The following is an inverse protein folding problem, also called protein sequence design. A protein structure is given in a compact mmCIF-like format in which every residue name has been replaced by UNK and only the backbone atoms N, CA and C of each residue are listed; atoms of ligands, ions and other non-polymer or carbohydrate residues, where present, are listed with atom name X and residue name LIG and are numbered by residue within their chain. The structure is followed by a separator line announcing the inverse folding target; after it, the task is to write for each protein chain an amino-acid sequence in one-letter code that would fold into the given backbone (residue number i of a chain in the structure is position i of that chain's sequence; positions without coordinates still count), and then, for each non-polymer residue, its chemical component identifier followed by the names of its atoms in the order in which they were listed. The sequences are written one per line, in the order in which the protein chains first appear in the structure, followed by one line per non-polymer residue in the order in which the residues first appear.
data_IF_720321465345
#
_entry.id   IF_720321465345
#
_cell.length_a   1.000
_cell.length_b   1.000
_cell.length_c   1.000
_cell.angle_alpha   90.00
_cell.angle_beta   90.00
_cell.angle_gamma   90.00
#
_symmetry.space_group_name_H-M   'P 1'
#
loop_
_entity.id
_entity.type
_entity.pdbx_description
1 polymer ?
#
# COMPACT_ATOMS: atom_id res chain seq x y z
N UNK A 1 -23.14 8.04 5.19
CA UNK A 1 -22.30 8.64 4.08
C UNK A 1 -21.49 7.16 3.49
N UNK A 2 -22.08 7.28 2.29
CA UNK A 2 -21.12 5.92 1.38
C UNK A 2 -19.52 6.62 1.67
N UNK A 3 -19.14 5.47 0.88
CA UNK A 3 -17.23 5.40 0.31
C UNK A 3 -17.50 6.71 -0.69
N UNK A 4 -18.66 6.34 -1.71
CA UNK A 4 -18.60 7.32 -2.96
C UNK A 4 -18.29 8.87 -2.33
N UNK A 5 -19.65 9.10 -1.46
CA UNK A 5 -19.36 10.48 -0.96
C UNK A 5 -18.23 11.05 -0.57
N UNK A 6 -17.53 10.20 0.00
CA UNK A 6 -16.42 10.59 1.28
C UNK A 6 -15.40 10.54 0.22
N UNK A 7 -15.56 9.74 -1.31
CA UNK A 7 -14.16 10.24 -2.03
C UNK A 7 -14.65 11.43 -2.99
N UNK A 8 -16.12 11.72 -2.87
CA UNK A 8 -16.29 13.07 -3.39
C UNK A 8 -15.82 14.12 -2.41
N UNK A 9 -16.12 14.15 -1.22
CA UNK A 9 -15.44 15.46 -0.59
C UNK A 9 -14.01 15.07 -0.58
N UNK A 10 -13.28 14.08 -0.36
CA UNK A 10 -11.47 14.39 -0.22
C UNK A 10 -11.13 14.50 -1.71
N UNK A 11 -11.93 14.44 -2.92
CA UNK A 11 -11.22 14.97 -4.06
C UNK A 11 -11.72 16.69 -3.91
N UNK A 12 -12.88 16.89 -3.50
CA UNK A 12 -13.19 18.28 -3.58
C UNK A 12 -12.57 19.37 -2.62
N UNK A 13 -12.03 18.37 -1.73
CA UNK A 13 -11.55 19.19 -0.72
C UNK A 13 -10.21 19.76 -0.81
N UNK A 14 -10.22 20.91 -1.53
CA UNK A 14 -9.12 21.90 -1.81
C UNK A 14 -8.26 22.24 -0.61
N UNK A 15 -7.06 21.33 -0.29
CA UNK A 15 -6.27 21.34 1.16
C UNK A 15 -5.71 22.70 1.27
N UNK A 16 -5.45 23.54 0.24
CA UNK A 16 -5.48 24.90 0.55
C UNK A 16 -5.88 25.38 1.61
N UNK A 17 -7.67 25.69 1.00
CA UNK A 17 -8.05 25.95 1.39
C UNK A 17 -8.83 25.64 2.98
N UNK A 18 -8.75 24.46 3.35
CA UNK A 18 -8.23 24.04 4.94
C UNK A 18 -7.31 23.97 5.44
N UNK A 19 -6.21 25.12 4.91
CA UNK A 19 -5.56 25.33 5.75
C UNK A 19 -5.43 26.98 6.18
N UNK A 20 -6.00 27.86 5.43
CA UNK A 20 -6.03 29.16 4.96
C UNK A 20 -6.70 29.04 6.48
N UNK A 21 -7.80 28.90 6.98
CA UNK A 21 -8.91 29.42 7.92
C UNK A 21 -8.18 28.47 9.45
N UNK A 22 -7.22 27.93 9.43
CA UNK A 22 -6.54 26.86 10.71
C UNK A 22 -6.28 27.95 11.44
N UNK A 23 -7.01 28.23 13.01
CA UNK A 23 -6.15 28.87 13.67
C UNK A 23 -5.18 27.66 14.59
N UNK A 24 -4.84 26.99 14.19
CA UNK A 24 -4.20 25.95 14.42
C UNK A 24 -3.69 24.56 13.27
N UNK A 25 -2.59 24.93 12.26
CA UNK A 25 -2.90 24.08 10.78
C UNK A 25 -1.87 22.28 11.17
N UNK A 26 -1.55 22.38 12.35
CA UNK A 26 -0.82 21.27 12.95
C UNK A 26 -1.89 20.19 13.30
N UNK A 27 -2.72 20.68 14.09
CA UNK A 27 -3.71 20.03 15.04
C UNK A 27 -4.53 19.89 13.85
N UNK A 28 -5.02 20.31 12.68
CA UNK A 28 -5.96 20.04 11.77
C UNK A 28 -5.22 18.92 10.61
N UNK A 29 -4.33 19.44 10.17
CA UNK A 29 -3.54 18.25 9.48
C UNK A 29 -3.60 16.40 10.23
N UNK A 30 -3.05 16.53 11.50
CA UNK A 30 -3.51 15.78 12.47
C UNK A 30 -4.73 14.71 12.27
N UNK A 31 -6.10 15.64 12.79
CA UNK A 31 -6.87 15.30 12.57
C UNK A 31 -7.51 14.82 10.95
N UNK A 32 -7.22 15.71 10.23
CA UNK A 32 -7.39 15.22 8.56
C UNK A 32 -6.62 13.98 8.36
N UNK A 33 -5.14 13.30 8.66
CA UNK A 33 -4.52 12.22 8.59
C UNK A 33 -5.19 11.08 8.98
N UNK A 34 -5.69 11.45 10.47
CA UNK A 34 -6.43 10.27 11.16
C UNK A 34 -8.09 9.92 10.48
N UNK A 35 -8.07 10.66 9.72
CA UNK A 35 -9.66 10.22 9.35
C UNK A 35 -9.69 9.82 8.16
N UNK A 36 -8.21 10.04 7.10
CA UNK A 36 -7.81 9.45 5.47
C UNK A 36 -7.27 8.07 6.55
N UNK A 37 -6.78 7.91 7.11
CA UNK A 37 -5.96 7.03 7.56
C UNK A 37 -7.04 5.46 8.05
N UNK A 38 -8.36 6.02 8.57
CA UNK A 38 -9.47 5.35 8.75
C UNK A 38 -9.78 5.00 7.94
N UNK A 39 -10.39 6.13 6.93
CA UNK A 39 -11.31 5.41 5.74
C UNK A 39 -10.22 4.87 4.48
N UNK A 40 -8.60 5.33 4.33
CA UNK A 40 -7.82 4.06 3.28
C UNK A 40 -7.91 2.70 3.99
N UNK A 41 -8.72 2.62 5.21
CA UNK A 41 -8.29 0.82 5.47
C UNK A 41 -10.09 -0.19 5.24
N UNK A 42 -10.60 0.85 5.59
CA UNK A 42 -12.11 0.44 4.73
C UNK A 42 -12.44 0.53 3.13
N UNK A 43 -11.75 1.71 2.43
CA UNK A 43 -11.56 1.79 1.13
C UNK A 43 -10.44 0.10 0.52
N UNK A 44 -9.63 -0.03 0.94
CA UNK A 44 -8.92 -1.03 0.92
C UNK A 44 -9.54 -2.55 0.66
N UNK A 45 -9.92 -2.45 1.82
CA UNK A 45 -10.96 -3.66 2.18
C UNK A 45 -12.22 -4.14 1.28
N UNK A 46 -12.58 -2.26 0.68
CA UNK A 46 -13.79 -2.82 -0.12
C UNK A 46 -13.48 -2.61 -1.09
N UNK A 47 -12.36 -2.44 -1.87
CA UNK A 47 -11.37 -2.93 -3.06
C UNK A 47 -11.01 -4.16 -2.79
N UNK A 48 -10.63 -4.55 -2.03
CA UNK A 48 -10.01 -6.03 -2.48
C UNK A 48 -11.48 -6.91 -2.56
N UNK A 49 -12.85 -6.30 -2.07
CA UNK A 49 -14.07 -7.11 -1.94
C UNK A 49 -14.50 -7.09 -3.20
N UNK A 50 -14.57 -5.60 -4.31
CA UNK A 50 -14.40 -5.84 -5.50
C UNK A 50 -13.85 -6.14 -6.52
N UNK A 51 -12.55 -5.92 -5.88
CA UNK A 51 -11.58 -7.37 -6.99
C UNK A 51 -11.68 -8.66 -7.02
N UNK A 52 -12.21 -8.99 -5.79
CA UNK A 52 -12.69 -10.36 -5.80
C UNK A 52 -13.82 -10.50 -6.55
N UNK A 53 -15.31 -9.83 -6.36
CA UNK A 53 -16.65 -10.01 -7.18
C UNK A 53 -16.32 -9.80 -8.48
N UNK A 54 -14.94 -8.46 -9.63
CA UNK A 54 -14.76 -9.11 -10.53
C UNK A 54 -14.02 -10.16 -10.88
N UNK A 55 -12.95 -11.02 -10.50
CA UNK A 55 -12.34 -12.14 -9.93
C UNK A 55 -13.54 -13.41 -10.57
N UNK A 56 -14.87 -13.66 -9.48
CA UNK A 56 -15.35 -13.99 -9.72
C UNK A 56 -16.16 -14.49 -11.00
N UNK A 57 -16.88 -12.88 -11.44
CA UNK A 57 -17.38 -12.48 -12.57
C UNK A 57 -17.05 -13.20 -13.78
N UNK A 58 -15.43 -13.34 -13.56
CA UNK A 58 -14.60 -13.14 -14.77
C UNK A 58 -14.37 -14.91 -15.04
N UNK A 59 -14.41 -15.62 -13.77
CA UNK A 59 -14.08 -16.87 -13.62
C UNK A 59 -15.92 -17.67 -14.33
N UNK A 60 -16.64 -17.20 -14.08
CA UNK A 60 -18.35 -17.61 -14.18
C UNK A 60 -17.93 -17.66 -15.73
N UNK A 61 -17.62 -16.14 -16.49
CA UNK A 61 -17.60 -16.46 -17.95
C UNK A 61 -16.32 -16.76 -18.54
N UNK A 62 -15.40 -16.89 -17.85
CA UNK A 62 -14.23 -18.01 -18.59
C UNK A 62 -15.07 -19.41 -18.48
N UNK A 63 -15.53 -20.07 -17.32
CA UNK A 63 -16.57 -21.35 -17.69
C UNK A 63 -18.11 -21.29 -18.44
N UNK A 64 -18.29 -19.97 -18.58
CA UNK A 64 -19.75 -20.27 -19.54
C UNK A 64 -18.60 -20.37 -21.31
N UNK A 65 -17.68 -19.97 -21.36
CA UNK A 65 -17.35 -19.94 -22.79
C UNK A 65 -16.45 -21.17 -22.50
N UNK A 66 -15.72 -21.82 -22.13
CA UNK A 66 -15.17 -23.20 -22.07
C UNK A 66 -16.61 -24.25 -22.35
N UNK A 67 -17.84 -23.90 -21.65
CA UNK A 67 -18.72 -25.17 -21.92
C UNK A 67 -19.72 -24.60 -23.27
N UNK A 68 -19.35 -23.60 -23.94
CA UNK A 68 -19.64 -22.92 -25.51
C UNK A 68 -18.66 -23.84 -26.20
N UNK A 69 -17.33 -23.87 -25.87
CA UNK A 69 -16.60 -24.72 -26.85
C UNK A 69 -16.78 -26.28 -26.38
N UNK A 70 -16.79 -26.70 -25.62
CA UNK A 70 -17.56 -28.02 -25.05
C UNK A 70 -18.32 -28.65 -25.98
N UNK A 71 -19.62 -27.86 -25.77
CA UNK A 71 -21.01 -28.35 -26.89
C UNK A 71 -20.73 -28.29 -28.54
N UNK A 72 -20.25 -27.07 -28.77
CA UNK A 72 -19.56 -27.12 -30.11
C UNK A 72 -18.80 -28.63 -30.55
N UNK A 73 -17.82 -28.87 -29.73
CA UNK A 73 -16.49 -29.89 -29.70
C UNK A 73 -17.54 -31.41 -29.82
N UNK A 74 -18.76 -31.11 -28.76
CA UNK A 74 -20.05 -32.94 -29.29
C UNK A 74 -20.70 -32.61 -29.77
N UNK A 75 -20.73 -31.51 -31.00
CA UNK A 75 -21.95 -31.13 -31.61
C UNK A 75 -20.99 -32.13 -33.03
N UNK A 76 -19.66 -31.46 -33.11
CA UNK A 76 -18.93 -31.83 -34.71
C UNK A 76 -18.53 -33.55 -34.54
N UNK A 77 -18.31 -34.33 -33.43
CA UNK A 77 -18.34 -35.39 -33.18
C UNK A 77 -19.45 -36.37 -33.04
N UNK A 78 -20.38 -35.91 -32.68
CA UNK A 78 -21.97 -36.49 -33.15
C UNK A 78 -22.04 -36.35 -34.77
N UNK A 79 -22.06 -35.34 -35.20
CA UNK A 79 -21.49 -34.95 -36.70
C UNK A 79 -20.59 -36.19 -37.55
N UNK A 80 -19.60 -36.41 -36.99
CA UNK A 80 -18.67 -37.20 -37.37
C UNK A 80 -19.39 -38.76 -37.71
N UNK A 81 -19.86 -39.27 -36.23
CA UNK A 81 -20.75 -40.39 -35.86
C UNK A 81 -21.93 -40.33 -36.54
N UNK A 82 -22.03 -39.69 -37.63
CA UNK A 82 -23.41 -39.58 -38.57
C UNK A 82 -24.75 -39.24 -37.39
N UNK A 83 -24.71 -38.83 -36.28
CA UNK A 83 -25.79 -39.08 -35.46
C UNK A 83 -26.25 -37.54 -35.36
N UNK A 84 -26.76 -37.08 -36.60
CA UNK A 84 -27.56 -35.18 -36.55
C UNK A 84 -28.78 -35.07 -35.66
N UNK A 85 -29.44 -35.62 -34.87
CA UNK A 85 -30.28 -35.39 -33.55
C UNK A 85 -29.14 -34.96 -32.29
N UNK A 86 -28.57 -36.07 -32.02
CA UNK A 86 -27.92 -35.00 -30.76
C UNK A 86 -26.70 -34.42 -31.46
N UNK A 87 -26.12 -33.47 -32.45
CA UNK A 87 -25.64 -32.84 -32.64
C UNK A 87 -26.59 -31.67 -33.08
N UNK A 88 -27.85 -31.77 -33.40
CA UNK A 88 -29.04 -30.36 -33.00
C UNK A 88 -29.44 -30.24 -31.49
N UNK A 89 -29.13 -31.60 -30.68
CA UNK A 89 -29.18 -30.98 -29.50
C UNK A 89 -28.19 -30.35 -28.82
N UNK A 90 -27.09 -30.79 -28.92
CA UNK A 90 -25.21 -29.85 -28.83
C UNK A 90 -25.76 -28.34 -29.10
N UNK A 91 -25.63 -28.05 -30.25
CA UNK A 91 -25.88 -26.97 -30.94
C UNK A 91 -27.16 -25.98 -29.91
N UNK A 92 -28.57 -26.84 -30.13
CA UNK A 92 -29.33 -25.76 -28.87
C UNK A 92 -28.70 -25.80 -27.21
N UNK A 93 -28.07 -26.52 -27.29
CA UNK A 93 -27.68 -26.09 -25.85
C UNK A 93 -26.55 -24.65 -25.84
N UNK A 94 -25.90 -24.83 -26.91
CA UNK A 94 -24.60 -24.25 -26.84
C UNK A 94 -25.43 -22.64 -27.19
N UNK A 95 -26.44 -22.74 -27.92
CA UNK A 95 -27.08 -21.17 -28.61
C UNK A 95 -27.45 -20.95 -26.96
N UNK A 96 -28.26 -21.40 -26.19
CA UNK A 96 -28.95 -21.18 -24.82
C UNK A 96 -27.79 -20.77 -23.76
N UNK A 97 -26.34 -21.22 -24.05
CA UNK A 97 -25.02 -20.78 -23.18
C UNK A 97 -24.94 -19.34 -23.81
N UNK A 98 -24.90 -19.13 -25.38
CA UNK A 98 -24.32 -17.94 -25.81
C UNK A 98 -25.26 -16.97 -25.44
N UNK A 99 -26.43 -16.98 -25.33
CA UNK A 99 -27.50 -16.05 -24.43
C UNK A 99 -26.90 -15.39 -23.43
N UNK A 100 -26.45 -16.66 -22.28
CA UNK A 100 -25.78 -16.37 -20.86
C UNK A 100 -24.72 -15.66 -21.11
N UNK A 101 -23.76 -16.09 -22.03
CA UNK A 101 -22.98 -15.75 -22.38
C UNK A 101 -22.67 -13.94 -21.95
N UNK A 102 -23.64 -13.59 -22.74
CA UNK A 102 -23.86 -12.05 -23.01
C UNK A 102 -23.94 -11.66 -21.63
N UNK A 103 -25.53 -11.80 -20.79
CA UNK A 103 -25.61 -11.25 -19.50
C UNK A 103 -24.04 -11.16 -18.51
N UNK A 104 -23.08 -12.79 -18.65
CA UNK A 104 -22.07 -12.92 -17.79
C UNK A 104 -21.19 -11.92 -17.97
N UNK A 105 -21.09 -11.51 -19.61
CA UNK A 105 -20.25 -10.18 -19.71
C UNK A 105 -20.27 -9.09 -19.43
N UNK A 106 -21.48 -8.59 -19.51
CA UNK A 106 -22.49 -7.36 -19.03
C UNK A 106 -22.25 -7.50 -17.51
N UNK A 107 -21.91 -8.37 -16.87
CA UNK A 107 -22.11 -8.43 -14.95
C UNK A 107 -20.63 -8.44 -14.95
N UNK A 108 -19.38 -8.91 -15.69
CA UNK A 108 -17.87 -8.81 -15.75
C UNK A 108 -17.30 -7.65 -15.76
N UNK A 109 -17.85 -6.97 -17.25
CA UNK A 109 -17.74 -5.48 -17.53
C UNK A 109 -18.12 -4.72 -16.79
N UNK A 110 -18.97 -4.92 -15.64
CA UNK A 110 -19.63 -3.95 -14.74
C UNK A 110 -18.62 -3.95 -13.62
N UNK A 111 -18.44 -5.11 -13.08
CA UNK A 111 -17.34 -5.67 -11.77
C UNK A 111 -16.27 -4.71 -12.18
N UNK A 112 -15.47 -5.23 -13.18
CA UNK A 112 -14.53 -4.45 -13.81
C UNK A 112 -14.35 -2.74 -13.84
N UNK A 113 -15.61 -2.41 -14.13
CA UNK A 113 -15.93 -0.82 -13.97
C UNK A 113 -16.30 -0.52 -12.35
N UNK A 114 -16.77 -1.02 -11.34
CA UNK A 114 -16.50 -0.81 -10.29
C UNK A 114 -15.10 -1.20 -9.46
N UNK A 115 -14.43 -2.03 -9.83
CA UNK A 115 -13.22 -2.43 -9.30
C UNK A 115 -12.22 -1.35 -9.53
N UNK A 116 -12.02 -0.99 -11.10
CA UNK A 116 -11.03 -0.26 -11.23
C UNK A 116 -11.89 1.61 -10.73
N UNK A 117 -13.03 1.78 -10.19
CA UNK A 117 -13.45 3.11 -9.60
C UNK A 117 -12.86 2.98 -8.03
N UNK A 118 -12.93 1.59 -7.70
CA UNK A 118 -12.19 1.56 -6.13
C UNK A 118 -10.81 1.71 -6.08
N UNK A 119 -9.95 1.36 -7.01
CA UNK A 119 -8.70 1.24 -6.94
C UNK A 119 -8.26 2.63 -7.35
N UNK A 120 -9.02 3.23 -8.07
CA UNK A 120 -8.21 4.74 -8.14
C UNK A 120 -8.61 5.87 -7.19
N UNK A 121 -9.93 5.51 -6.25
CA UNK A 121 -10.04 5.60 -5.27
C UNK A 121 -9.23 5.87 -4.03
N UNK A 122 -8.50 4.65 -3.68
CA UNK A 122 -7.40 4.11 -3.10
C UNK A 122 -6.67 4.77 -3.69
N UNK A 123 -5.84 5.00 -4.83
CA UNK A 123 -4.75 5.59 -5.47
C UNK A 123 -4.82 6.69 -5.00
N UNK A 124 -5.52 7.99 -4.99
CA UNK A 124 -5.72 8.79 -4.61
C UNK A 124 -5.68 9.31 -3.13
N UNK A 125 -6.46 8.78 -2.03
CA UNK A 125 -6.58 8.84 -0.95
C UNK A 125 -4.88 8.07 -0.42
N UNK A 126 -4.09 7.00 -0.73
CA UNK A 126 -2.71 7.14 -0.71
C UNK A 126 -2.12 8.08 -1.23
N UNK A 127 -1.97 8.75 -2.45
CA UNK A 127 -1.35 10.58 -2.78
C UNK A 127 -1.56 11.02 -1.72
N UNK A 128 -2.60 11.45 -1.14
CA UNK A 128 -3.72 12.39 -0.60
C UNK A 128 -3.06 12.82 0.73
N UNK A 129 -2.83 11.16 1.27
CA UNK A 129 -1.89 10.67 2.70
C UNK A 129 -0.47 11.65 2.77
N UNK A 130 0.12 11.12 1.51
CA UNK A 130 1.78 11.01 1.39
C UNK A 130 1.67 12.58 1.17
N UNK A 131 0.42 13.46 0.50
CA UNK A 131 1.20 15.00 0.28
C UNK A 131 0.66 15.75 1.61
N UNK A 132 -0.24 14.97 2.76
CA UNK A 132 -0.46 15.74 4.10
C UNK A 132 0.73 15.45 4.79
N UNK A 133 1.21 14.50 4.69
CA UNK A 133 2.49 14.00 5.48
C UNK A 133 3.68 15.31 5.71
N UNK A 134 4.08 15.65 3.87
CA UNK A 134 4.99 15.87 3.35
C UNK A 134 4.62 17.56 3.84
N UNK A 135 3.23 17.75 4.36
CA UNK A 135 2.64 19.54 4.25
C UNK A 135 3.05 19.45 6.18
N UNK A 136 2.78 18.39 6.09
CA UNK A 136 2.69 18.47 8.03
C UNK A 136 4.52 18.77 8.45
N UNK A 137 5.54 17.90 7.84
CA UNK A 137 7.03 18.21 8.28
C UNK A 137 7.02 19.07 7.92
N UNK A 138 7.17 19.94 6.74
CA UNK A 138 7.14 21.09 6.66
C UNK A 138 6.39 22.18 6.99
N UNK A 139 5.26 22.31 7.99
CA UNK A 139 5.03 23.32 8.89
C UNK A 139 5.77 22.71 9.95
N UNK A 140 5.60 22.08 10.57
CA UNK A 140 6.49 21.60 11.99
C UNK A 140 7.71 22.48 11.54
N UNK A 141 8.68 21.83 10.40
CA UNK A 141 9.85 22.69 10.54
C UNK A 141 10.01 24.27 10.14
N UNK A 142 8.86 25.11 9.28
CA UNK A 142 8.81 26.26 9.60
C UNK A 142 8.64 26.83 10.88
N UNK A 143 7.44 26.78 11.74
CA UNK A 143 7.23 26.57 13.28
C UNK A 143 8.50 26.40 13.76
N UNK A 144 9.43 25.26 13.91
CA UNK A 144 10.28 25.53 14.70
C UNK A 144 11.47 26.74 14.44
N UNK A 145 11.55 27.20 13.05
CA UNK A 145 12.34 28.32 12.91
C UNK A 145 11.61 29.38 13.73
N UNK A 146 10.44 29.52 13.17
CA UNK A 146 9.82 30.57 13.71
C UNK A 146 9.69 30.84 15.36
N UNK A 147 9.68 29.43 16.10
CA UNK A 147 9.91 29.38 17.63
C UNK A 147 11.15 29.89 18.11
N UNK A 148 12.41 29.69 17.21
CA UNK A 148 13.94 30.17 17.60
C UNK A 148 14.18 31.35 16.88
N UNK A 149 13.24 31.91 16.07
CA UNK A 149 13.56 33.79 15.89
C UNK A 149 12.52 34.09 16.81
N UNK A 150 11.70 33.67 17.42
CA UNK A 150 10.77 34.22 18.35
C UNK A 150 11.96 34.20 19.76
N UNK A 151 12.33 33.17 20.06
CA UNK A 151 13.24 33.07 20.82
C UNK A 151 14.44 33.83 20.63
N UNK A 152 15.34 34.16 19.62
CA UNK A 152 16.36 35.13 19.67
C UNK A 152 15.64 36.67 19.65
N UNK A 153 14.42 36.75 19.33
CA UNK A 153 14.16 38.26 19.29
C UNK A 153 13.53 38.69 20.33
N UNK A 154 12.78 37.47 21.41
CA UNK A 154 12.71 37.67 23.10
C UNK A 154 14.06 37.83 23.82
N UNK A 155 15.24 37.16 23.71
CA UNK A 155 16.55 37.39 23.65
C UNK A 155 17.09 38.64 23.28
N UNK A 156 17.04 39.16 22.83
CA UNK A 156 17.46 40.59 21.80
C UNK A 156 16.62 42.08 22.12
N UNK A 157 15.41 41.66 22.36
CA UNK A 157 14.85 42.68 23.30
C UNK A 157 15.02 42.72 24.83
N UNK A 158 15.30 41.63 25.65
CA UNK A 158 16.02 41.77 26.45
C UNK A 158 17.30 41.92 26.45
N UNK A 159 17.87 42.34 25.99
CA UNK A 159 19.52 42.77 25.70
C UNK A 159 19.46 44.55 25.54
N UNK A 160 18.50 45.06 25.94
CA UNK A 160 18.68 46.81 25.92
C UNK A 160 19.02 46.97 27.33
N UNK A 161 19.13 46.04 28.13
CA UNK A 161 19.52 45.71 29.50
C UNK A 161 20.36 44.85 29.89
N UNK A 162 21.49 44.96 30.16
CA UNK A 162 22.48 44.14 30.91
C UNK A 162 23.73 43.83 29.80
N UNK A 163 24.47 43.47 29.75
CA UNK A 163 26.23 43.02 29.18
C UNK A 163 26.59 41.85 30.00
N UNK A 164 25.84 41.01 30.23
CA UNK A 164 25.62 39.91 30.71
C UNK A 164 25.71 38.64 30.35
N UNK A 165 24.72 38.51 29.42
CA UNK A 165 24.64 37.63 28.37
C UNK A 165 24.98 36.66 27.66
N UNK A 166 26.62 37.41 27.25
CA UNK A 166 27.59 36.29 26.32
C UNK A 166 27.76 35.01 27.14
N UNK A 167 27.29 34.95 28.31
CA UNK A 167 28.13 34.07 29.43
C UNK A 167 26.94 32.59 29.30
N UNK A 168 25.82 33.20 29.02
CA UNK A 168 24.39 32.44 28.89
C UNK A 168 24.21 31.80 27.65
N UNK A 169 24.51 32.36 26.56
CA UNK A 169 25.26 32.13 25.71
C UNK A 169 25.88 30.52 24.68
N UNK A 170 27.51 31.10 25.27
CA UNK A 170 28.43 30.48 25.40
C UNK A 170 28.06 28.98 26.54
N UNK A 171 27.33 29.20 27.47
CA UNK A 171 26.52 27.75 28.72
C UNK A 171 25.60 26.96 27.60
N UNK A 172 24.59 27.62 26.81
CA UNK A 172 24.07 27.09 25.75
C UNK A 172 24.23 26.14 24.87
N UNK A 173 25.00 26.84 24.28
CA UNK A 173 25.96 25.96 23.28
C UNK A 173 27.12 24.90 23.67
N UNK A 174 27.62 25.20 24.46
CA UNK A 174 28.41 23.66 25.91
C UNK A 174 27.30 23.11 25.81
N UNK A 175 26.05 23.32 26.21
CA UNK A 175 24.94 22.10 26.58
C UNK A 175 24.53 21.43 25.51
N UNK A 176 24.28 21.96 24.18
CA UNK A 176 23.92 21.69 22.83
C UNK A 176 24.83 21.14 22.40
N UNK A 177 26.36 21.02 22.43
CA UNK A 177 26.96 20.69 21.49
C UNK A 177 27.41 19.02 22.79
N UNK A 178 27.44 19.14 24.23
CA UNK A 178 27.31 18.22 25.23
C UNK A 178 25.89 17.08 24.78
N UNK A 179 24.73 17.55 24.15
CA UNK A 179 23.65 16.86 24.00
C UNK A 179 24.08 16.15 22.38
N UNK A 180 24.50 17.34 21.99
CA UNK A 180 24.63 16.52 20.02
C UNK A 180 25.89 15.38 20.70
N UNK A 181 26.90 15.59 21.40
CA UNK A 181 28.10 14.95 21.68
C UNK A 181 27.53 13.42 22.13
N UNK A 182 26.80 13.56 23.23
CA UNK A 182 26.27 12.34 24.07
C UNK A 182 25.25 11.53 23.02
N UNK A 183 24.37 12.47 21.95
CA UNK A 183 23.51 11.38 21.03
C UNK A 183 24.26 11.35 20.00
N UNK A 184 25.38 11.75 18.90
CA UNK A 184 26.35 11.03 18.39
C UNK A 184 26.84 9.66 19.32
N UNK A 185 27.66 9.70 20.42
CA UNK A 185 28.31 8.52 21.07
C UNK A 185 26.99 7.46 21.34
N UNK A 186 25.87 8.00 21.62
CA UNK A 186 25.01 7.04 22.14
C UNK A 186 24.69 6.12 20.14
N UNK A 187 24.79 7.02 18.99
CA UNK A 187 24.70 6.41 18.12
C UNK A 187 25.88 5.90 17.38
N UNK A 188 27.02 5.42 18.03
CA UNK A 188 27.96 5.00 18.22
C UNK A 188 27.84 3.71 18.55
N UNK A 189 27.61 3.97 20.24
CA UNK A 189 27.50 2.65 20.81
C UNK A 189 26.63 1.77 20.38
N UNK A 190 25.43 2.66 20.17
CA UNK A 190 24.45 1.40 18.96
C UNK A 190 25.22 0.99 17.48
N UNK A 191 25.99 1.21 16.80
CA UNK A 191 26.85 0.90 16.07
C UNK A 191 27.45 0.31 16.27
N UNK A 192 28.42 0.25 17.43
CA UNK A 192 29.36 -0.77 17.58
C UNK A 192 28.14 -2.08 18.27
N UNK A 193 27.54 -1.81 18.64
CA UNK A 193 26.66 -2.89 19.61
C UNK A 193 26.01 -4.19 18.50
N UNK A 194 26.49 -3.29 17.14
CA UNK A 194 25.39 -4.27 15.77
C UNK A 194 26.74 -4.69 15.16
N UNK A 195 28.55 -4.93 14.99
CA UNK A 195 29.91 -5.15 14.71
C UNK A 195 29.90 -6.10 15.69
N UNK A 196 29.70 -6.24 17.13
CA UNK A 196 29.94 -7.34 18.33
C UNK A 196 29.32 -8.72 18.20
N UNK A 197 28.12 -8.91 17.50
CA UNK A 197 26.64 -9.86 17.33
C UNK A 197 27.41 -10.63 15.99
N UNK A 198 28.45 -10.29 14.99
CA UNK A 198 28.88 -10.40 14.13
C UNK A 198 29.89 -12.11 13.99
N UNK A 199 30.55 -12.23 14.99
CA UNK A 199 32.24 -12.35 15.20
C UNK A 199 31.54 -13.49 16.23
N UNK A 200 30.75 -13.78 16.99
CA UNK A 200 30.67 -15.03 17.56
C UNK A 200 30.28 -16.39 17.56
N UNK A 201 29.23 -16.03 15.98
CA UNK A 201 28.72 -17.26 15.56
C UNK A 201 29.85 -17.89 14.46
N UNK A 202 30.69 -17.35 14.29
CA UNK A 202 31.71 -17.75 13.03
C UNK A 202 32.51 -18.63 13.46
N UNK A 203 32.49 -18.92 15.06
CA UNK A 203 33.66 -19.60 15.05
C UNK A 203 33.20 -21.21 16.11
N UNK A 204 32.17 -21.46 15.83
CA UNK A 204 31.88 -23.11 16.33
C UNK A 204 30.96 -23.81 15.01
N UNK A 205 30.17 -23.27 13.95
CA UNK A 205 29.90 -23.52 12.64
C UNK A 205 30.52 -23.93 11.34
N UNK A 206 31.55 -25.05 11.38
CA UNK A 206 32.44 -25.32 10.44
C UNK A 206 32.36 -27.23 11.24
N UNK A 207 32.69 -28.00 10.25
CA UNK A 207 32.07 -29.65 9.96
C UNK A 207 31.55 -30.16 10.52
N UNK A 208 30.25 -31.02 10.10
CA UNK A 208 30.98 -31.93 8.65
C UNK A 208 30.11 -32.50 7.67
N UNK A 209 30.29 -32.46 6.53
CA UNK A 209 29.71 -33.41 5.52
C UNK A 209 28.33 -34.28 5.97
N UNK A 210 27.31 -34.34 5.05
CA UNK A 210 26.61 -35.34 4.43
C UNK A 210 25.30 -35.32 3.25
N UNK A 211 25.90 -35.36 2.16
CA UNK A 211 25.41 -36.17 1.61
C UNK A 211 23.64 -36.01 1.14
N UNK A 212 23.38 -34.78 0.77
CA UNK A 212 22.45 -33.82 -0.25
C UNK A 212 22.18 -34.61 -1.70
N UNK A 213 23.45 -34.72 -2.51
CA UNK A 213 23.71 -34.84 -3.42
C UNK A 213 23.65 -37.07 -4.21
N UNK A 214 23.45 -37.53 -2.87
CA UNK A 214 22.97 -38.95 -2.94
C UNK A 214 21.22 -38.59 -3.05
N UNK A 215 20.39 -37.94 -2.31
CA UNK A 215 19.12 -37.86 -1.75
C UNK A 215 18.56 -36.95 -3.30
N UNK A 216 19.64 -36.58 -4.45
CA UNK A 216 19.32 -36.43 -5.17
C UNK A 216 19.24 -37.65 -6.88
N UNK A 217 20.32 -37.91 -6.38
CA UNK A 217 20.51 -39.41 -7.54
C UNK A 217 19.38 -40.63 -7.13
N UNK A 218 18.63 -40.57 -5.63
CA UNK A 218 17.56 -41.24 -5.17
C UNK A 218 16.28 -40.76 -5.95
N UNK A 219 16.04 -39.77 -6.32
CA UNK A 219 14.61 -39.31 -6.52
C UNK A 219 15.10 -39.49 -8.32
N UNK A 220 16.34 -39.09 -8.73
CA UNK A 220 16.04 -39.24 -10.68
C UNK A 220 15.91 -40.92 -10.71
N UNK A 221 15.98 -41.59 -9.69
CA UNK A 221 16.08 -43.26 -9.80
C UNK A 221 14.56 -43.51 -9.73
N UNK A 222 13.84 -42.49 -9.43
CA UNK A 222 12.07 -43.22 -9.04
C UNK A 222 11.53 -42.18 -10.94
N UNK A 223 12.09 -41.29 -11.32
CA UNK A 223 11.52 -40.95 -12.98
C UNK A 223 12.10 -42.13 -14.32
N UNK A 224 12.67 -42.31 -14.17
CA UNK A 224 13.02 -43.42 -14.96
C UNK A 224 13.05 -45.03 -15.27
N UNK A 225 11.61 -45.16 -15.05
CA UNK A 225 11.38 -46.56 -15.32
C UNK A 225 9.59 -46.64 -16.04
#
# INVERSE_FOLDING_TARGET
MGILARFKDIMSSNMNALLDKAENPEKMIDQYLRNLNSDLGKVKSETASMMAEEQRAKRVLDDCLTEITKMQNYAIKALEMGNEEDARKFLERKANLANKEIELQEAYQLAVSNSNQMKKMHDKLVSDIQELEARKDMLKGKMAVARTQEKINKIGSSVHHANTSISAFDRMEEKINKALDEANAMAKLNADSKEDMKDLTAKYDNKVETDVDAELEALKARFNK
#
